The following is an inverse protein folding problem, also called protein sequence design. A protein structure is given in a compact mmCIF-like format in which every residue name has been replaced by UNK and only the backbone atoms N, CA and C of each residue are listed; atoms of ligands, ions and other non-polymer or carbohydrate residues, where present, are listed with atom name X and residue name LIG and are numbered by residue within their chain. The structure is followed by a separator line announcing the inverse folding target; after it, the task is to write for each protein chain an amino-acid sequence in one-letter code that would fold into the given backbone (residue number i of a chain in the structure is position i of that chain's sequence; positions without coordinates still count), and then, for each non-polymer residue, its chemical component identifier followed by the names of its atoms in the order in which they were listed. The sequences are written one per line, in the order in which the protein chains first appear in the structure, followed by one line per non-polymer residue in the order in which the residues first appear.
data_IF_907263895446
#
_entry.id   IF_907263895446
#
_cell.length_a   1.000
_cell.length_b   1.000
_cell.length_c   1.000
_cell.angle_alpha   90.00
_cell.angle_beta   90.00
_cell.angle_gamma   90.00
#
_symmetry.space_group_name_H-M   'P 1'
#
loop_
_entity.id
_entity.type
_entity.pdbx_description
1 polymer ?
#
# COMPACT_ATOMS: atom_id res chain seq x y z
N UNK A 1 62.94 -43.88 35.22
CA UNK A 1 61.78 -44.21 34.48
C UNK A 1 60.58 -43.93 34.31
N UNK A 2 59.97 -43.01 35.37
CA UNK A 2 59.35 -42.23 35.53
C UNK A 2 59.07 -40.26 34.32
N UNK A 3 60.38 -39.66 34.54
CA UNK A 3 60.39 -38.68 33.69
C UNK A 3 60.14 -39.06 32.12
N UNK A 4 60.92 -39.94 31.91
CA UNK A 4 60.39 -40.51 30.36
C UNK A 4 58.66 -40.74 29.89
N UNK A 5 58.56 -41.52 30.62
CA UNK A 5 56.82 -42.05 30.49
C UNK A 5 55.98 -40.71 30.59
N UNK A 6 56.28 -39.71 31.42
CA UNK A 6 56.14 -38.33 31.67
C UNK A 6 55.77 -37.35 30.16
N UNK A 7 57.32 -37.80 29.67
CA UNK A 7 57.35 -36.97 28.73
C UNK A 7 56.84 -37.42 27.10
N UNK A 8 56.63 -38.62 27.08
CA UNK A 8 56.10 -39.45 25.91
C UNK A 8 54.65 -39.16 26.30
N UNK A 9 53.86 -39.38 27.09
CA UNK A 9 52.27 -38.71 27.47
C UNK A 9 52.05 -37.34 27.00
N UNK A 10 53.10 -36.30 27.30
CA UNK A 10 53.00 -35.15 26.78
C UNK A 10 53.34 -34.93 25.03
N UNK A 11 53.68 -35.67 25.00
CA UNK A 11 54.12 -35.58 23.61
C UNK A 11 53.08 -36.52 22.66
N UNK A 12 52.57 -37.55 23.47
CA UNK A 12 51.15 -38.17 22.80
C UNK A 12 49.83 -36.84 22.61
N UNK A 13 49.87 -35.87 23.85
CA UNK A 13 48.54 -34.89 24.25
C UNK A 13 48.41 -34.05 23.06
N UNK A 14 50.04 -33.65 22.73
CA UNK A 14 50.38 -32.44 21.95
C UNK A 14 49.87 -32.70 20.61
N UNK A 15 50.24 -34.25 19.90
CA UNK A 15 50.11 -35.06 18.73
C UNK A 15 48.40 -35.16 18.74
N UNK A 16 48.24 -35.28 19.38
CA UNK A 16 46.54 -35.92 19.41
C UNK A 16 45.68 -34.45 19.32
N UNK A 17 45.93 -33.46 19.85
CA UNK A 17 45.63 -32.09 19.81
C UNK A 17 45.98 -31.97 18.72
N UNK A 18 46.82 -31.95 17.69
CA UNK A 18 47.27 -31.57 16.58
C UNK A 18 46.47 -32.02 15.28
N UNK A 19 46.24 -33.67 15.44
CA UNK A 19 45.50 -33.91 14.37
C UNK A 19 44.01 -34.18 14.73
N UNK A 20 43.10 -33.48 15.77
CA UNK A 20 42.40 -33.14 16.05
C UNK A 20 41.98 -31.62 15.52
N UNK A 21 42.68 -30.70 15.63
CA UNK A 21 43.32 -29.64 15.01
C UNK A 21 42.85 -29.56 13.43
N UNK A 22 43.29 -30.72 13.26
CA UNK A 22 43.65 -31.06 11.39
C UNK A 22 42.09 -31.35 11.19
N UNK A 23 41.22 -32.40 11.65
CA UNK A 23 40.59 -32.55 11.84
C UNK A 23 39.70 -31.95 11.53
N UNK A 24 39.70 -30.85 12.35
CA UNK A 24 38.41 -29.85 12.63
C UNK A 24 38.69 -28.82 11.50
N UNK A 25 40.02 -28.40 11.10
CA UNK A 25 40.06 -27.77 10.13
C UNK A 25 39.42 -28.39 8.88
N UNK A 26 39.75 -29.53 8.56
CA UNK A 26 38.84 -30.13 7.49
C UNK A 26 37.68 -29.78 7.30
N UNK A 27 37.20 -30.44 8.46
CA UNK A 27 35.32 -30.20 8.64
C UNK A 27 35.09 -29.01 8.86
N UNK A 28 35.72 -28.01 9.37
CA UNK A 28 35.05 -26.50 8.29
C UNK A 28 35.39 -25.94 7.10
N UNK A 29 36.70 -26.75 6.21
CA UNK A 29 36.64 -26.48 4.82
C UNK A 29 35.19 -27.07 4.24
N UNK A 30 35.02 -28.13 4.66
CA UNK A 30 33.93 -28.63 3.85
C UNK A 30 32.74 -28.43 4.38
N UNK A 31 32.59 -27.78 5.62
CA UNK A 31 31.03 -27.23 6.06
C UNK A 31 31.12 -25.62 5.02
N UNK A 32 32.37 -25.14 4.89
CA UNK A 32 32.24 -23.79 3.97
C UNK A 32 32.18 -24.18 2.75
N UNK A 33 32.22 -25.30 2.11
CA UNK A 33 31.98 -25.10 0.80
C UNK A 33 30.48 -25.62 0.75
N UNK A 34 30.22 -26.81 1.30
CA UNK A 34 28.53 -26.87 1.52
C UNK A 34 27.58 -25.41 1.41
N UNK A 35 28.24 -24.75 2.45
CA UNK A 35 27.63 -23.38 2.24
C UNK A 35 27.74 -22.40 1.33
N UNK A 36 29.45 -22.46 0.83
CA UNK A 36 28.91 -21.68 -0.74
C UNK A 36 28.03 -22.54 -1.45
N UNK A 37 27.51 -23.40 -1.51
CA UNK A 37 27.13 -24.07 -3.00
C UNK A 37 25.40 -23.86 -2.72
N UNK A 38 25.26 -24.50 -1.26
CA UNK A 38 23.63 -24.07 -0.82
C UNK A 38 23.77 -22.16 -1.33
N UNK A 39 24.31 -21.12 -0.82
CA UNK A 39 24.60 -19.99 -0.92
C UNK A 39 24.36 -19.21 -2.49
N UNK A 40 25.03 -20.82 -3.58
CA UNK A 40 24.79 -20.01 -4.76
C UNK A 40 23.67 -20.63 -5.50
N UNK A 41 22.96 -21.68 -4.81
CA UNK A 41 21.60 -22.71 -5.07
C UNK A 41 20.61 -21.03 -4.80
N UNK A 42 21.02 -20.50 -3.66
CA UNK A 42 20.14 -20.01 -3.14
C UNK A 42 19.44 -18.45 -3.72
N UNK A 43 20.61 -18.11 -4.45
CA UNK A 43 20.94 -16.65 -5.66
C UNK A 43 20.22 -17.12 -6.61
N UNK A 44 20.19 -18.45 -6.97
CA UNK A 44 20.14 -18.76 -8.06
C UNK A 44 18.53 -18.61 -8.16
N UNK A 45 17.62 -19.17 -7.02
CA UNK A 45 16.22 -19.50 -6.83
C UNK A 45 15.90 -17.71 -6.56
N UNK A 46 16.62 -17.17 -5.68
CA UNK A 46 16.16 -15.66 -5.71
C UNK A 46 15.98 -15.34 -7.10
N UNK A 47 16.95 -15.07 -7.84
CA UNK A 47 16.91 -14.57 -8.91
C UNK A 47 15.75 -14.62 -9.63
N UNK A 48 15.47 -16.56 -10.09
CA UNK A 48 14.31 -16.81 -11.13
C UNK A 48 12.91 -16.46 -9.88
N UNK A 49 12.47 -15.85 -8.64
CA UNK A 49 11.85 -15.80 -7.92
C UNK A 49 11.25 -14.42 -8.86
N UNK A 50 12.62 -13.13 -8.63
CA UNK A 50 12.51 -11.68 -8.95
C UNK A 50 12.08 -11.56 -10.43
N UNK A 51 12.19 -12.99 -11.56
CA UNK A 51 12.10 -13.53 -12.82
C UNK A 51 10.49 -13.70 -12.86
N UNK A 52 10.00 -14.31 -12.05
CA UNK A 52 8.44 -14.65 -11.68
C UNK A 52 7.36 -13.44 -11.63
N UNK A 53 7.71 -12.73 -10.37
CA UNK A 53 7.78 -11.73 -10.24
C UNK A 53 7.29 -10.25 -10.64
N UNK A 54 8.57 -10.08 -11.93
CA UNK A 54 8.34 -9.14 -12.89
C UNK A 54 7.50 -9.92 -13.88
N UNK A 55 7.32 -10.82 -14.36
CA UNK A 55 6.72 -11.63 -15.47
C UNK A 55 4.71 -11.12 -14.49
N UNK A 56 4.57 -11.88 -13.22
CA UNK A 56 3.25 -11.38 -12.65
C UNK A 56 2.82 -10.49 -12.53
N UNK A 57 3.36 -9.22 -12.61
CA UNK A 57 3.52 -7.90 -12.80
C UNK A 57 2.95 -7.32 -13.82
N UNK A 58 3.57 -8.11 -15.49
CA UNK A 58 3.20 -7.74 -16.19
C UNK A 58 2.06 -8.49 -16.98
N UNK A 59 1.83 -9.58 -16.41
CA UNK A 59 0.36 -10.14 -16.83
C UNK A 59 -0.71 -9.48 -15.85
N UNK A 60 -0.94 -9.31 -14.79
CA UNK A 60 -1.62 -8.55 -14.00
C UNK A 60 -2.01 -6.65 -14.46
N UNK A 61 -0.96 -6.20 -15.13
CA UNK A 61 -1.14 -5.22 -15.56
C UNK A 61 -1.96 -5.60 -17.29
N UNK A 62 -2.00 -6.76 -17.94
CA UNK A 62 -2.36 -6.99 -19.51
C UNK A 62 -4.05 -7.73 -18.80
N UNK A 63 -4.17 -8.22 -17.67
CA UNK A 63 -5.26 -8.48 -17.53
C UNK A 63 -6.03 -7.42 -16.75
N UNK A 64 -5.58 -6.23 -16.00
CA UNK A 64 -6.51 -5.26 -15.60
C UNK A 64 -6.91 -4.45 -17.35
N UNK A 65 -6.11 -4.57 -18.74
CA UNK A 65 -6.65 -3.72 -20.12
C UNK A 65 -7.83 -4.93 -20.06
N UNK A 66 -7.08 -6.23 -20.21
CA UNK A 66 -8.39 -6.70 -20.83
C UNK A 66 -9.63 -7.13 -20.01
N UNK A 67 -9.63 -6.91 -18.73
CA UNK A 67 -11.14 -6.13 -18.00
C UNK A 67 -11.61 -5.18 -18.15
N UNK A 68 -11.00 -3.76 -18.26
CA UNK A 68 -11.59 -2.60 -18.74
C UNK A 68 -11.87 -2.80 -20.24
N UNK A 69 -11.66 -3.29 -21.12
CA UNK A 69 -12.18 -3.40 -22.13
C UNK A 69 -13.41 -4.52 -22.25
N UNK A 70 -13.36 -5.76 -21.56
CA UNK A 70 -14.45 -6.33 -21.14
C UNK A 70 -15.96 -5.79 -20.49
N UNK A 71 -15.26 -4.83 -19.32
CA UNK A 71 -16.62 -4.54 -19.08
C UNK A 71 -17.07 -3.22 -19.51
N UNK A 72 -16.02 -2.51 -20.60
CA UNK A 72 -16.73 -1.63 -21.72
C UNK A 72 -17.81 -2.38 -22.86
N UNK A 73 -17.35 -3.03 -23.01
CA UNK A 73 -17.85 -4.16 -23.78
C UNK A 73 -19.49 -4.67 -23.25
N UNK A 74 -19.79 -5.07 -22.38
CA UNK A 74 -20.55 -5.47 -21.06
C UNK A 74 -21.52 -4.55 -21.61
N UNK A 75 -20.76 -3.12 -20.87
CA UNK A 75 -22.20 -1.91 -20.78
C UNK A 75 -22.85 -1.30 -22.34
N UNK A 76 -21.75 -1.82 -23.16
CA UNK A 76 -22.39 -0.75 -24.39
C UNK A 76 -23.22 -1.82 -25.17
N UNK A 77 -23.43 -3.29 -24.81
CA UNK A 77 -23.88 -4.16 -25.06
C UNK A 77 -25.54 -4.28 -24.43
N UNK A 78 -25.20 -3.65 -23.23
CA UNK A 78 -26.67 -2.87 -22.23
C UNK A 78 -27.23 -1.86 -22.76
N UNK A 79 -26.44 -0.80 -22.92
CA UNK A 79 -27.26 0.20 -23.84
C UNK A 79 -27.83 0.07 -24.83
N UNK A 80 -27.40 -0.59 -25.83
CA UNK A 80 -28.09 -0.99 -26.94
C UNK A 80 -29.00 -2.04 -26.38
N UNK A 81 -28.97 -3.22 -25.83
CA UNK A 81 -30.58 -3.80 -25.57
C UNK A 81 -31.55 -2.97 -24.93
N UNK A 82 -31.10 -2.27 -24.27
CA UNK A 82 -32.33 -0.94 -23.29
C UNK A 82 -32.27 -0.27 -24.20
N UNK A 83 -32.17 0.30 -25.63
CA UNK A 83 -32.51 0.88 -26.19
C UNK A 83 -33.31 0.13 -27.36
N UNK A 84 -33.43 -1.40 -27.19
CA UNK A 84 -34.12 -1.96 -28.21
C UNK A 84 -35.58 -2.65 -27.79
N UNK A 85 -35.06 -2.93 -26.30
CA UNK A 85 -35.57 -3.87 -25.57
C UNK A 85 -36.08 -3.32 -23.95
N UNK A 86 -37.54 -3.00 -23.66
CA UNK A 86 -37.69 -2.14 -22.06
C UNK A 86 -37.09 -3.09 -21.33
N UNK A 87 -36.58 -3.90 -21.19
CA UNK A 87 -36.34 -4.91 -20.26
C UNK A 87 -35.14 -5.87 -20.12
N UNK A 88 -34.28 -5.52 -19.61
CA UNK A 88 -33.26 -6.10 -18.90
C UNK A 88 -32.41 -5.64 -17.98
N UNK A 89 -32.31 -6.62 -16.45
CA UNK A 89 -31.85 -6.62 -15.49
C UNK A 89 -30.39 -6.16 -15.36
N UNK A 90 -30.23 -4.96 -14.93
CA UNK A 90 -28.17 -5.07 -14.82
C UNK A 90 -27.76 -6.13 -14.11
N UNK A 91 -26.77 -6.29 -14.98
CA UNK A 91 -25.61 -7.20 -14.24
C UNK A 91 -24.85 -6.48 -13.23
N UNK A 92 -23.93 -6.50 -12.17
CA UNK A 92 -23.78 -6.33 -11.06
C UNK A 92 -22.32 -5.07 -11.37
N UNK A 93 -22.56 -3.89 -10.83
CA UNK A 93 -20.88 -3.15 -11.00
C UNK A 93 -19.37 -3.49 -11.28
N UNK A 94 -19.01 -3.42 -12.53
CA UNK A 94 -17.47 -3.59 -12.68
C UNK A 94 -16.25 -3.37 -12.09
N UNK A 95 -16.38 -2.81 -10.72
CA UNK A 95 -15.66 -2.54 -10.14
C UNK A 95 -15.58 -3.98 -9.19
N UNK A 96 -16.54 -4.89 -8.56
CA UNK A 96 -15.98 -5.87 -8.13
C UNK A 96 -15.64 -6.94 -8.80
N UNK A 97 -15.45 -7.03 -10.00
CA UNK A 97 -15.02 -8.11 -10.76
C UNK A 97 -13.21 -8.50 -9.92
N UNK A 98 -12.46 -7.53 -10.20
CA UNK A 98 -11.21 -7.68 -10.08
C UNK A 98 -10.74 -7.57 -8.42
N UNK A 99 -11.53 -7.33 -7.48
CA UNK A 99 -12.26 -7.84 -6.00
C UNK A 99 -12.57 -8.77 -5.80
N UNK A 100 -12.92 -9.62 -6.52
CA UNK A 100 -13.38 -10.75 -6.33
C UNK A 100 -12.92 -12.21 -7.20
N UNK A 101 -11.93 -11.48 -8.36
CA UNK A 101 -10.80 -12.68 -8.71
C UNK A 101 -9.71 -12.70 -8.27
N UNK A 102 -9.20 -11.84 -7.14
CA UNK A 102 -8.62 -12.13 -5.87
C UNK A 102 -8.57 -12.82 -4.65
N UNK A 103 -9.83 -13.10 -4.92
CA UNK A 103 -10.46 -13.77 -3.60
C UNK A 103 -10.86 -15.21 -4.15
N UNK A 104 -10.89 -15.62 -5.44
CA UNK A 104 -11.20 -16.83 -6.15
C UNK A 104 -9.68 -17.64 -6.14
N UNK A 105 -10.12 -19.12 -5.69
CA UNK A 105 -8.82 -19.91 -6.40
C UNK A 105 -8.66 -20.17 -7.82
N UNK A 106 -7.39 -20.75 -7.84
CA UNK A 106 -7.33 -21.37 -9.65
C UNK A 106 -7.88 -21.91 -9.80
N UNK A 107 -8.76 -22.70 -9.30
CA UNK A 107 -9.73 -24.16 -9.83
C UNK A 107 -11.15 -23.31 -9.80
N UNK A 108 -11.11 -22.13 -9.15
CA UNK A 108 -12.76 -21.14 -9.33
C UNK A 108 -13.02 -20.40 -10.20
N UNK A 109 -11.70 -20.34 -10.74
CA UNK A 109 -11.14 -18.70 -11.31
C UNK A 109 -12.03 -18.96 -13.44
N UNK A 110 -11.92 -20.27 -13.71
CA UNK A 110 -12.03 -20.56 -15.33
C UNK A 110 -13.42 -20.87 -15.26
N UNK A 111 -13.97 -21.29 -14.58
CA UNK A 111 -15.13 -21.40 -13.94
C UNK A 111 -16.12 -20.04 -14.42
N UNK A 112 -15.32 -19.05 -13.68
CA UNK A 112 -16.02 -17.55 -13.45
C UNK A 112 -16.31 -16.75 -14.58
N UNK A 113 -14.51 -17.03 -15.25
CA UNK A 113 -14.40 -16.32 -16.35
C UNK A 113 -15.49 -16.95 -17.32
N UNK A 114 -15.48 -18.09 -17.75
CA UNK A 114 -16.78 -18.66 -19.23
C UNK A 114 -18.03 -18.15 -17.73
N UNK A 115 -18.49 -18.35 -17.11
CA UNK A 115 -19.68 -17.77 -16.64
C UNK A 115 -19.57 -16.26 -16.94
N UNK A 116 -18.95 -15.46 -17.44
CA UNK A 116 -18.60 -14.18 -17.90
C UNK A 116 -18.91 -14.06 -19.29
N UNK A 117 -17.93 -14.71 -20.17
CA UNK A 117 -17.90 -15.01 -21.31
C UNK A 117 -19.78 -15.54 -21.68
N UNK A 118 -20.21 -16.58 -21.22
CA UNK A 118 -21.58 -17.29 -21.73
C UNK A 118 -22.75 -16.05 -21.73
N UNK A 119 -22.40 -15.04 -20.61
CA UNK A 119 -23.50 -14.05 -20.40
C UNK A 119 -23.33 -12.95 -21.21
N UNK A 120 -21.58 -12.34 -21.79
CA UNK A 120 -21.92 -11.59 -23.01
C UNK A 120 -22.27 -12.08 -24.17
N UNK A 121 -21.57 -13.62 -24.94
CA UNK A 121 -22.39 -14.03 -25.87
C UNK A 121 -24.21 -14.16 -26.04
N UNK A 122 -24.59 -14.35 -24.84
CA UNK A 122 -26.13 -14.70 -24.88
C UNK A 122 -26.99 -13.26 -24.60
N UNK A 123 -26.26 -12.16 -24.37
CA UNK A 123 -26.56 -10.86 -24.65
C UNK A 123 -26.35 -10.19 -26.15
N UNK A 124 -25.20 -10.38 -26.71
CA UNK A 124 -25.03 -10.46 -28.59
C UNK A 124 -25.95 -10.53 -28.90
N UNK A 125 -25.69 -12.28 -29.02
CA UNK A 125 -27.14 -13.10 -29.45
C UNK A 125 -28.60 -12.49 -29.64
N UNK A 126 -29.02 -11.77 -28.43
CA UNK A 126 -30.24 -11.49 -28.26
C UNK A 126 -29.94 -10.44 -29.12
N UNK A 127 -29.00 -9.26 -28.92
CA UNK A 127 -28.87 -7.89 -29.65
C UNK A 127 -28.48 -8.00 -31.47
N UNK A 128 -28.17 -9.15 -31.96
CA UNK A 128 -28.38 -9.45 -33.21
C UNK A 128 -29.59 -9.84 -33.97
N UNK A 129 -30.93 -10.82 -32.94
CA UNK A 129 -31.88 -10.97 -33.28
C UNK A 129 -33.13 -9.91 -33.18
N UNK A 130 -32.50 -8.51 -32.19
CA UNK A 130 -33.23 -7.12 -32.33
C UNK A 130 -33.04 -6.27 -33.34
N UNK A 131 -31.45 -6.25 -33.65
CA UNK A 131 -31.03 -5.72 -35.31
C UNK A 131 -32.04 -6.63 -36.52
N UNK A 132 -31.89 -7.39 -36.02
CA UNK A 132 -32.20 -8.50 -37.65
C UNK A 132 -34.16 -8.43 -37.71
N UNK A 133 -34.85 -7.93 -36.71
CA UNK A 133 -36.23 -7.79 -36.12
C UNK A 133 -36.46 -6.37 -37.04
N UNK A 134 -35.91 -5.29 -36.17
CA UNK A 134 -35.26 -4.35 -36.99
C UNK A 134 -35.46 -3.63 -38.16
N UNK A 135 -34.43 -3.97 -38.79
CA UNK A 135 -34.25 -4.29 -40.06
C UNK A 135 -35.48 -4.91 -41.22
N UNK A 136 -35.95 -6.03 -40.81
CA UNK A 136 -37.34 -6.24 -41.32
C UNK A 136 -38.23 -5.82 -41.62
N UNK A 137 -38.52 -4.76 -39.61
CA UNK A 137 -39.76 -4.33 -40.06
C UNK A 137 -39.31 -2.45 -40.98
N UNK A 138 -37.97 -2.01 -40.68
CA UNK A 138 -37.89 -1.17 -42.24
C UNK A 138 -38.00 -1.71 -43.48
N UNK A 139 -37.42 -2.65 -44.10
CA UNK A 139 -37.77 -3.21 -45.08
C UNK A 139 -39.04 -3.21 -45.32
N UNK A 140 -40.14 -3.89 -44.85
CA UNK A 140 -41.45 -3.91 -44.84
C UNK A 140 -42.08 -2.21 -45.14
N UNK A 141 -41.49 -1.40 -44.33
CA UNK A 141 -42.36 -0.14 -44.66
C UNK A 141 -41.72 0.36 -46.33
N UNK A 142 -40.30 0.38 -45.71
CA UNK A 142 -39.75 0.85 -47.66
C UNK A 142 -40.72 -0.03 -48.60
N UNK A 143 -41.08 -1.04 -48.46
CA UNK A 143 -41.78 -1.75 -49.52
C UNK A 143 -43.09 -1.30 -49.69
N UNK A 144 -43.60 -1.13 -48.52
CA UNK A 144 -45.28 -0.38 -48.51
C UNK A 144 -44.80 1.04 -49.25
N UNK A 145 -43.82 1.70 -48.43
CA UNK A 145 -43.94 3.65 -49.38
C UNK A 145 -43.89 3.52 -50.83
N UNK A 146 -42.81 2.57 -51.51
CA UNK A 146 -42.79 2.06 -52.97
C UNK A 146 -44.04 1.49 -53.41
N UNK A 147 -44.53 0.73 -53.16
CA UNK A 147 -45.72 0.59 -53.51
C UNK A 147 -47.01 1.53 -53.62
N UNK A 148 -46.68 2.28 -52.59
CA UNK A 148 -47.78 3.63 -52.38
C UNK A 148 -47.23 4.55 -54.07
N UNK A 149 -45.87 5.12 -53.74
CA UNK A 149 -45.13 6.19 -55.06
C UNK A 149 -44.81 5.50 -56.32
N UNK A 150 -45.20 3.98 -56.80
CA UNK A 150 -45.64 3.42 -57.63
C UNK A 150 -47.25 3.29 -58.48
N UNK A 151 -47.82 3.85 -57.79
CA UNK A 151 -49.32 3.38 -58.05
C UNK A 151 -49.69 5.30 -57.62
N UNK A 152 -49.65 5.90 -58.16
CA UNK A 152 -50.15 7.63 -58.37
C UNK A 152 -51.48 7.73 -59.31
N UNK A 153 -51.35 6.64 -60.01
CA UNK A 153 -52.31 6.74 -61.17
C UNK A 153 -53.82 5.48 -60.75
N UNK A 154 -53.94 5.33 -59.43
CA UNK A 154 -54.81 4.63 -59.04
C UNK A 154 -55.77 5.69 -57.55
N UNK A 155 -55.57 6.75 -57.57
CA UNK A 155 -56.09 7.19 -56.51
C UNK A 155 -57.65 7.57 -55.98
N UNK A 156 -58.14 6.51 -56.28
CA UNK A 156 -59.94 6.31 -55.95
C UNK A 156 -60.38 5.37 -54.93
N UNK A 157 -60.42 4.23 -55.11
CA UNK A 157 -60.84 3.50 -54.26
C UNK A 157 -60.43 2.08 -53.73
N UNK A 158 -59.02 2.36 -53.01
CA UNK A 158 -58.98 1.14 -52.01
C UNK A 158 -58.38 2.24 -50.51
N UNK A 159 -59.75 2.72 -50.26
CA UNK A 159 -59.70 3.01 -48.14
C UNK A 159 -59.19 2.04 -47.80
N UNK A 160 -58.66 1.12 -47.83
CA UNK A 160 -58.90 -0.07 -46.98
C UNK A 160 -56.98 0.05 -46.88
N UNK A 161 -56.22 0.12 -47.85
CA UNK A 161 -54.56 0.41 -48.30
C UNK A 161 -54.06 1.88 -47.55
N UNK A 162 -54.93 2.42 -47.65
CA UNK A 162 -54.77 3.82 -47.40
C UNK A 162 -54.94 4.30 -45.86
N UNK A 163 -55.92 3.28 -45.12
CA UNK A 163 -55.94 3.68 -43.42
C UNK A 163 -55.11 2.63 -42.67
N UNK A 164 -54.91 1.44 -43.45
CA UNK A 164 -53.52 0.60 -43.02
C UNK A 164 -52.28 1.51 -42.95
N UNK A 165 -52.12 2.42 -44.46
CA UNK A 165 -50.64 3.37 -43.83
C UNK A 165 -50.57 4.31 -42.98
N UNK A 166 -52.14 4.98 -42.83
CA UNK A 166 -52.29 5.87 -42.01
C UNK A 166 -52.38 5.11 -40.11
N UNK A 167 -53.24 3.93 -40.46
CA UNK A 167 -53.18 3.44 -38.90
C UNK A 167 -51.47 2.90 -38.35
N UNK A 168 -50.75 2.53 -39.15
CA UNK A 168 -49.57 2.18 -39.38
C UNK A 168 -48.97 3.70 -38.89
N UNK A 169 -48.40 4.39 -39.73
CA UNK A 169 -48.09 5.67 -39.52
C UNK A 169 -48.44 6.17 -38.37
N UNK A 170 -49.52 6.22 -37.81
CA UNK A 170 -50.15 6.89 -36.50
C UNK A 170 -49.42 6.01 -35.51
N UNK A 171 -49.90 5.05 -35.44
CA UNK A 171 -48.82 4.47 -34.34
C UNK A 171 -47.37 3.98 -34.17
N UNK A 172 -46.28 4.66 -35.18
CA UNK A 172 -45.38 4.76 -35.59
C UNK A 172 -44.55 6.12 -34.98
N UNK A 173 -45.88 7.03 -35.17
CA UNK A 173 -45.76 8.55 -34.85
C UNK A 173 -46.06 8.73 -32.97
N UNK A 174 -46.86 7.75 -32.68
CA UNK A 174 -47.32 7.50 -30.95
C UNK A 174 -46.08 6.87 -30.58
N UNK A 175 -45.79 5.84 -31.11
CA UNK A 175 -44.32 4.88 -30.35
C UNK A 175 -43.24 5.80 -30.48
N UNK A 176 -42.86 6.82 -31.44
CA UNK A 176 -41.38 7.83 -31.81
C UNK A 176 -42.10 8.68 -30.82
N UNK A 177 -43.24 9.25 -29.88
CA UNK A 177 -43.79 10.38 -28.92
C UNK A 177 -43.14 9.50 -27.98
N UNK A 178 -43.63 8.68 -28.02
CA UNK A 178 -43.22 7.59 -26.75
C UNK A 178 -42.03 7.89 -26.01
N UNK A 179 -41.24 6.99 -27.22
CA UNK A 179 -39.87 7.10 -27.10
C UNK A 179 -38.97 8.00 -26.34
N UNK A 180 -39.64 9.52 -27.61
CA UNK A 180 -39.25 10.95 -26.97
C UNK A 180 -38.96 11.06 -26.11
N UNK A 181 -40.50 10.70 -25.06
CA UNK A 181 -40.66 11.26 -23.63
C UNK A 181 -39.53 10.41 -22.78
N UNK A 182 -39.71 9.12 -23.02
CA UNK A 182 -38.85 8.85 -22.64
C UNK A 182 -36.99 8.65 -22.63
N UNK A 183 -36.84 9.31 -23.73
CA UNK A 183 -35.20 9.64 -24.15
C UNK A 183 -34.97 10.65 -23.43
N UNK A 184 -36.19 11.72 -23.29
CA UNK A 184 -36.09 13.06 -22.63
C UNK A 184 -36.11 12.77 -21.07
N UNK A 185 -37.12 11.85 -20.18
CA UNK A 185 -36.58 11.26 -18.68
C UNK A 185 -34.95 10.98 -18.78
N UNK A 186 -34.76 10.14 -19.78
CA UNK A 186 -33.38 9.49 -19.53
C UNK A 186 -32.27 10.31 -19.47
N UNK A 187 -32.44 11.30 -20.33
CA UNK A 187 -31.29 12.18 -20.65
C UNK A 187 -31.28 13.38 -18.79
N UNK A 188 -32.26 13.57 -18.62
CA UNK A 188 -32.14 14.17 -17.65
C UNK A 188 -31.71 13.24 -16.61
N UNK A 189 -31.99 12.05 -16.22
CA UNK A 189 -31.41 10.96 -15.31
C UNK A 189 -29.96 11.14 -15.41
N UNK A 190 -29.92 10.65 -16.83
CA UNK A 190 -28.30 10.72 -16.80
C UNK A 190 -27.67 12.21 -16.30
N UNK A 191 -28.16 13.39 -17.04
CA UNK A 191 -27.31 14.47 -16.78
C UNK A 191 -27.03 14.73 -14.78
N UNK A 192 -28.24 14.12 -14.18
CA UNK A 192 -28.62 14.30 -12.84
C UNK A 192 -27.16 13.45 -12.04
N UNK A 193 -26.86 12.21 -12.83
CA UNK A 193 -26.07 11.53 -12.30
C UNK A 193 -24.98 11.42 -12.86
N UNK A 194 -24.61 12.26 -13.76
CA UNK A 194 -23.27 12.56 -13.76
C UNK A 194 -22.80 13.98 -13.52
N UNK A 195 -23.30 14.84 -13.41
CA UNK A 195 -23.51 16.18 -12.11
C UNK A 195 -23.11 15.07 -10.79
N UNK A 196 -23.41 14.40 -9.98
CA UNK A 196 -23.11 13.68 -8.71
C UNK A 196 -22.03 13.06 -8.86
N UNK A 197 -21.99 12.42 -9.97
CA UNK A 197 -20.57 11.32 -10.37
C UNK A 197 -19.76 12.47 -10.40
N UNK A 198 -19.75 13.62 -11.10
CA UNK A 198 -18.56 14.42 -11.38
C UNK A 198 -18.41 15.13 -9.80
N UNK A 199 -19.02 15.53 -8.87
CA UNK A 199 -19.10 15.90 -7.83
C UNK A 199 -18.09 14.74 -7.28
N UNK A 200 -18.65 13.74 -7.16
CA UNK A 200 -17.71 12.46 -6.47
C UNK A 200 -16.32 12.02 -6.83
N UNK A 201 -15.83 12.57 -8.33
CA UNK A 201 -15.04 12.42 -8.78
C UNK A 201 -13.82 13.85 -8.37
N UNK A 202 -14.37 15.25 -8.24
CA UNK A 202 -13.91 16.30 -7.72
C UNK A 202 -13.63 15.73 -6.07
N UNK A 203 -14.36 15.20 -5.61
CA UNK A 203 -13.91 14.88 -4.05
C UNK A 203 -13.04 14.00 -3.79
N UNK A 204 -12.98 13.27 -4.89
CA UNK A 204 -11.72 11.94 -4.73
C UNK A 204 -10.63 12.27 -4.88
N UNK A 205 -10.71 13.02 -5.98
CA UNK A 205 -9.02 14.24 -7.03
C UNK A 205 -8.73 15.13 -5.94
N UNK A 206 -9.45 16.15 -4.98
CA UNK A 206 -9.33 16.53 -3.72
C UNK A 206 -8.50 15.97 -2.47
N UNK A 207 -8.95 14.16 -2.10
CA UNK A 207 -8.67 13.48 -1.78
C UNK A 207 -6.92 12.71 -1.91
N UNK A 208 -6.90 12.69 -3.04
CA UNK A 208 -5.69 12.45 -3.93
C UNK A 208 -4.48 13.45 -3.90
N UNK A 209 -5.30 14.69 -3.99
CA UNK A 209 -3.83 15.69 -4.15
C UNK A 209 -3.90 16.11 -2.61
N UNK A 210 -4.77 15.99 -1.34
CA UNK A 210 -4.63 15.82 -0.21
C UNK A 210 -3.04 14.74 0.36
N UNK A 211 -3.45 13.45 -0.28
CA UNK A 211 -2.72 12.53 -0.25
C UNK A 211 -1.15 12.80 -0.81
N UNK A 212 -1.13 13.61 -2.03
CA UNK A 212 0.37 13.27 -2.96
C UNK A 212 1.00 14.38 -2.66
N UNK A 213 0.11 15.65 -1.50
CA UNK A 213 1.10 16.45 -0.65
C UNK A 213 1.62 15.96 1.27
N UNK A 214 0.99 15.20 0.92
CA UNK A 214 1.51 14.56 2.50
C UNK A 214 2.32 13.29 2.03
N UNK A 215 2.40 12.80 0.94
CA UNK A 215 3.36 11.83 0.64
C UNK A 215 5.25 12.87 0.20
N UNK A 216 4.72 14.00 -0.02
CA UNK A 216 5.55 14.79 -0.90
C UNK A 216 6.33 15.87 0.68
N UNK A 217 5.59 15.83 1.66
CA UNK A 217 6.10 16.17 2.78
C UNK A 217 6.83 15.29 3.67
N UNK A 218 6.62 13.95 3.54
CA UNK A 218 7.14 12.77 3.87
C UNK A 218 8.32 12.65 3.05
N UNK A 219 8.35 12.75 2.32
CA UNK A 219 9.67 12.54 1.21
C UNK A 219 10.48 13.30 1.87
N UNK A 220 10.10 14.75 1.83
CA UNK A 220 11.39 15.94 2.28
C UNK A 220 11.86 15.62 3.52
N UNK A 221 11.04 15.17 4.64
CA UNK A 221 11.27 14.50 5.91
C UNK A 221 12.42 13.48 6.12
N UNK A 222 12.35 12.56 5.21
CA UNK A 222 13.18 11.38 4.75
C UNK A 222 14.67 11.79 4.38
N UNK A 223 14.21 13.33 3.40
CA UNK A 223 15.31 13.66 2.70
C UNK A 223 16.37 14.32 4.12
N UNK A 224 15.32 14.84 4.98
CA UNK A 224 15.98 15.56 5.70
C UNK A 224 16.97 14.67 7.14
N UNK A 225 16.36 13.40 7.15
CA UNK A 225 16.83 12.45 7.89
C UNK A 225 18.15 11.75 7.56
N UNK A 226 17.96 11.64 6.12
CA UNK A 226 19.30 11.53 5.07
C UNK A 226 20.64 11.66 5.09
N UNK A 227 20.02 13.25 5.12
CA UNK A 227 21.01 14.63 5.49
C UNK A 227 21.72 14.19 7.45
N UNK A 228 20.72 14.31 7.81
CA UNK A 228 21.59 14.52 9.10
C UNK A 228 22.19 13.29 9.62
N UNK A 229 21.67 12.03 9.14
CA UNK A 229 22.65 10.72 9.55
C UNK A 229 23.72 10.90 8.80
N UNK A 230 24.06 11.40 7.20
CA UNK A 230 25.37 11.76 6.63
C UNK A 230 26.10 12.55 6.87
N UNK A 231 25.84 13.37 7.92
CA UNK A 231 26.55 14.04 8.65
C UNK A 231 26.79 13.49 9.72
N UNK A 232 25.98 12.66 10.50
CA UNK A 232 26.36 11.96 11.72
C UNK A 232 27.68 10.76 10.89
N UNK A 233 27.54 10.23 10.10
CA UNK A 233 28.32 9.09 9.67
C UNK A 233 29.85 10.31 9.69
N UNK A 234 29.80 11.20 8.74
CA UNK A 234 31.01 12.00 8.36
C UNK A 234 31.95 12.13 9.78
N UNK A 235 30.76 12.71 11.05
CA UNK A 235 31.60 12.80 12.37
C UNK A 235 32.22 11.74 12.91
N UNK A 236 31.52 10.27 13.13
CA UNK A 236 32.47 8.79 13.15
C UNK A 236 33.64 8.76 12.50
N UNK A 237 33.63 8.92 11.03
CA UNK A 237 34.64 8.66 10.13
C UNK A 237 35.99 9.63 11.15
N UNK A 238 35.72 10.92 11.57
CA UNK A 238 36.50 11.66 11.83
C UNK A 238 37.06 11.46 13.15
N UNK A 239 35.73 10.74 13.88
CA UNK A 239 36.48 10.16 15.10
C UNK A 239 37.28 8.96 15.12
N UNK A 240 37.19 7.74 13.94
CA UNK A 240 37.70 6.83 13.76
C UNK A 240 39.26 7.20 13.34
N UNK A 241 39.51 8.28 12.70
CA UNK A 241 40.40 8.59 11.76
C UNK A 241 41.50 9.21 13.34
N UNK A 242 40.97 10.10 13.72
CA UNK A 242 41.64 10.59 15.03
C UNK A 242 42.10 9.40 16.18
N UNK A 243 40.78 7.98 16.45
CA UNK A 243 41.43 7.25 16.74
C UNK A 243 42.62 6.58 16.56
N UNK A 244 42.69 6.32 14.98
CA UNK A 244 43.98 5.47 14.64
C UNK A 244 44.80 6.07 14.92
N UNK A 245 44.94 7.42 14.54
CA UNK A 245 45.91 8.48 14.67
C UNK A 245 46.39 8.13 16.35
N UNK A 246 45.75 8.37 16.81
CA UNK A 246 46.45 8.18 18.32
C UNK A 246 46.78 6.71 18.98
N UNK A 247 46.36 6.01 18.68
CA UNK A 247 47.17 4.44 18.69
C UNK A 247 48.37 4.13 17.91
N UNK A 248 48.18 5.12 16.67
CA UNK A 248 49.98 5.21 15.99
C UNK A 248 50.94 5.38 16.58
N UNK A 249 50.20 6.87 17.23
CA UNK A 249 50.92 7.76 18.07
C UNK A 249 51.64 7.23 19.35
N UNK A 250 50.68 6.32 20.23
CA UNK A 250 51.13 5.29 21.42
C UNK A 250 52.22 4.34 21.05
N UNK A 251 51.42 3.23 20.15
CA UNK A 251 52.85 2.65 19.16
C UNK A 251 54.26 3.08 18.52
N UNK A 252 54.11 4.50 18.48
CA UNK A 252 55.11 5.07 18.43
C UNK A 252 55.98 5.02 19.41
N UNK A 253 55.24 5.74 20.35
CA UNK A 253 55.92 6.24 21.58
C UNK A 253 56.64 5.07 22.38
N UNK A 254 55.98 3.62 22.40
CA UNK A 254 56.51 2.80 22.89
C UNK A 254 58.30 2.09 22.19
N UNK A 255 58.33 2.47 21.12
CA UNK A 255 59.95 1.89 19.92
C UNK A 255 60.66 2.63 20.38
N UNK A 256 60.28 4.48 20.69
CA UNK A 256 61.45 5.38 20.84
C UNK A 256 62.17 4.77 22.50
N UNK A 257 60.83 5.11 23.29
CA UNK A 257 61.51 4.58 24.35
C UNK A 257 62.55 3.44 24.86
N UNK A 258 62.39 2.55 23.39
CA UNK A 258 63.51 1.65 23.54
C UNK A 258 64.47 1.38 23.07
N UNK A 259 64.46 3.25 21.70
CA UNK A 259 65.58 3.08 21.02
C UNK A 259 66.59 4.01 22.02
N UNK A 260 66.11 4.79 22.69
CA UNK A 260 66.42 6.00 23.63
C UNK A 260 67.83 5.26 24.82
N UNK A 261 67.46 4.05 24.74
CA UNK A 261 67.98 3.43 25.80
C UNK A 261 68.93 2.70 25.13
N UNK A 262 69.42 2.68 24.13
CA UNK A 262 70.73 2.34 23.53
C UNK A 262 72.15 2.95 22.99
N UNK A 263 71.30 4.67 22.85
CA UNK A 263 71.65 5.80 22.97
C UNK A 263 72.76 6.54 23.61
N UNK A 264 72.90 5.77 25.15
CA UNK A 264 73.56 6.40 25.72
C UNK A 264 75.07 6.16 25.71
N UNK A 265 75.49 5.29 25.13
CA UNK A 265 76.45 4.58 25.59
C UNK A 265 78.01 5.18 24.80
N UNK A 266 77.63 5.89 23.34
CA UNK A 266 79.00 6.07 22.93
C UNK A 266 78.70 7.91 22.34
N UNK A 267 79.72 8.53 23.08
CA UNK A 267 80.72 9.42 22.56
C UNK A 267 81.08 10.58 22.89
N UNK A 268 82.46 10.07 23.03
CA UNK A 268 83.51 11.37 23.86
C UNK A 268 84.31 11.71 22.32
N UNK A 269 85.48 12.72 22.57
CA UNK A 269 86.20 13.23 21.95
C UNK A 269 87.11 12.74 20.27
N UNK A 270 87.24 14.75 19.79
CA UNK A 270 88.23 15.05 20.32
C UNK A 270 88.31 16.47 19.26
N UNK A 271 89.23 17.71 19.51
CA UNK A 271 89.23 18.59 18.57
C UNK A 271 90.82 19.92 18.79
N UNK A 272 91.29 20.12 18.09
CA UNK A 272 92.55 21.05 18.09
C UNK A 272 93.46 21.37 16.96
N UNK A 273 93.36 22.55 16.78
CA UNK A 273 93.95 23.42 15.77
C UNK A 273 95.03 24.32 16.05
N UNK A 274 96.71 24.37 15.48
CA UNK A 274 97.28 25.52 16.07
C UNK A 274 97.62 26.39 14.44
N UNK A 275 98.27 27.55 14.75
CA UNK A 275 98.11 28.93 14.29
C UNK A 275 99.63 28.47 13.53
N UNK A 276 100.16 29.65 12.66
CA UNK A 276 101.20 30.49 12.27
C UNK A 276 102.54 30.79 12.09
N UNK A 277 103.17 31.00 11.35
CA UNK A 277 104.13 32.46 11.15
C UNK A 277 104.98 32.82 10.13
N UNK A 278 105.00 33.98 10.09
CA UNK A 278 105.61 34.96 8.76
C UNK A 278 106.78 35.77 8.92
N UNK A 279 108.10 35.60 8.24
CA UNK A 279 108.99 36.22 8.50
C UNK A 279 109.29 36.92 7.31
N UNK A 280 110.23 38.08 7.62
CA UNK A 280 110.41 39.26 6.79
C UNK A 280 110.87 39.67 5.50
N UNK A 281 110.86 41.08 4.94
CA UNK A 281 110.50 41.13 3.48
C UNK A 281 111.45 42.48 3.27
N UNK A 282 112.28 42.56 1.75
CA UNK A 282 113.04 43.50 1.59
C UNK A 282 112.42 45.06 0.81
N UNK A 283 113.23 45.91 0.12
CA UNK A 283 112.98 46.66 -0.32
C UNK A 283 112.43 46.76 -1.26
N UNK A 284 112.62 46.10 -2.08
CA UNK A 284 111.03 46.25 -3.46
C UNK A 284 109.92 45.88 -2.69
N UNK A 285 109.75 44.29 -1.67
CA UNK A 285 108.58 44.09 -0.95
C UNK A 285 107.79 45.54 0.04
N UNK A 286 109.10 46.22 0.32
CA UNK A 286 108.71 47.07 1.21
C UNK A 286 107.50 48.14 0.11
N UNK A 287 107.67 48.65 -1.29
CA UNK A 287 107.03 49.13 -1.53
C UNK A 287 105.88 48.59 -2.76
N UNK A 288 105.74 46.85 -2.45
CA UNK A 288 104.29 46.15 -2.66
C UNK A 288 103.64 46.08 -1.27
N UNK A 289 104.70 46.17 0.13
CA UNK A 289 103.28 46.07 1.34
C UNK A 289 103.03 47.51 1.53
N UNK A 290 103.95 48.61 0.83
CA UNK A 290 103.05 50.26 1.06
C UNK A 290 101.90 50.17 -0.04
N UNK A 291 101.69 49.22 -1.33
CA UNK A 291 100.72 49.63 -1.96
C UNK A 291 99.46 48.39 -1.53
N UNK A 292 100.24 47.53 -0.69
CA UNK A 292 99.39 46.69 -0.30
C UNK A 292 98.86 47.38 1.24
N UNK A 293 99.12 47.62 1.60
CA UNK A 293 98.82 48.65 3.12
C UNK A 293 97.41 49.61 2.01
N UNK A 294 98.10 50.67 1.26
CA UNK A 294 96.78 51.00 1.21
C UNK A 294 95.65 50.37 0.02
N UNK A 295 95.71 49.39 -0.32
CA UNK A 295 94.88 48.87 -1.00
C UNK A 295 93.96 48.14 0.70
N UNK A 296 94.81 47.58 1.66
CA UNK A 296 93.58 47.35 2.85
C UNK A 296 93.75 48.35 3.74
N UNK A 297 93.83 49.47 3.37
CA UNK A 297 93.15 51.01 3.84
C UNK A 297 91.81 50.95 3.37
N UNK A 298 91.67 51.00 1.95
CA UNK A 298 90.72 51.42 1.54
C UNK A 298 89.28 49.96 1.41
N UNK A 299 90.16 49.04 2.09
CA UNK A 299 89.26 47.92 1.62
C UNK A 299 88.62 47.95 3.23
N UNK A 300 89.19 48.68 4.02
CA UNK A 300 88.81 48.83 5.46
C UNK A 300 87.74 49.73 5.76
N UNK A 301 88.54 50.64 4.83
CA UNK A 301 87.49 52.19 4.67
C UNK A 301 85.66 51.51 3.97
N UNK A 302 85.83 50.89 3.20
CA UNK A 302 84.64 49.89 2.78
C UNK A 302 83.36 49.50 3.49
N UNK A 303 84.34 48.27 4.68
CA UNK A 303 83.98 47.78 5.15
C UNK A 303 83.62 48.69 6.41
N UNK A 304 84.31 49.78 6.76
CA UNK A 304 83.64 50.62 8.03
C UNK A 304 81.99 51.10 7.50
N UNK A 305 82.24 51.34 5.90
CA UNK A 305 81.26 52.11 5.44
C UNK A 305 79.64 50.84 5.48
N UNK A 306 80.05 49.63 4.77
CA UNK A 306 79.18 49.20 4.92
C UNK A 306 78.31 48.35 6.43
N UNK A 307 79.66 48.44 7.71
CA UNK A 307 79.38 48.30 8.65
C UNK A 307 78.33 49.27 9.43
N UNK A 308 78.23 50.62 8.70
CA UNK A 308 77.67 51.54 9.53
C UNK A 308 76.18 51.54 9.30
N UNK A 309 76.18 51.48 7.67
CA UNK A 309 74.86 51.21 7.00
C UNK A 309 73.72 49.88 7.69
N UNK A 310 74.17 49.03 8.06
CA UNK A 310 73.92 47.72 8.42
C UNK A 310 73.57 47.90 9.87
N UNK A 311 74.23 49.30 10.61
CA UNK A 311 74.30 49.42 11.82
C UNK A 311 72.76 50.64 12.04
N UNK A 312 72.54 50.92 10.81
CA UNK A 312 71.39 52.22 10.75
C UNK A 312 70.16 51.29 10.04
N UNK A 313 70.54 50.60 9.79
CA UNK A 313 69.37 49.27 8.81
C UNK A 313 68.93 48.77 10.11
N UNK A 314 69.95 48.26 11.07
CA UNK A 314 69.80 47.62 12.65
C UNK A 314 68.48 48.10 13.45
N UNK A 315 69.30 49.75 13.52
CA UNK A 315 68.79 50.54 14.17
C UNK A 315 67.43 50.92 14.13
N UNK A 316 66.78 50.90 12.46
CA UNK A 316 65.56 51.18 12.28
C UNK A 316 64.29 49.92 12.55
N UNK A 317 65.34 48.64 12.20
CA UNK A 317 63.95 47.60 12.73
C UNK A 317 63.76 47.63 14.21
N UNK A 318 64.92 47.95 14.86
CA UNK A 318 64.41 47.91 16.19
C UNK A 318 63.71 48.61 16.46
N UNK A 319 63.46 49.92 16.47
CA UNK A 319 62.48 50.74 16.55
C UNK A 319 60.85 50.08 15.84
N UNK A 320 61.18 49.52 14.71
CA UNK A 320 59.45 49.37 14.00
C UNK A 320 59.14 47.95 15.11
N UNK A 321 60.24 47.61 15.91
CA UNK A 321 59.56 46.09 16.65
C UNK A 321 59.47 46.50 17.66
N UNK A 322 59.78 47.77 18.28
CA UNK A 322 59.32 48.76 19.85
C UNK A 322 58.17 49.19 19.91
N UNK A 323 57.59 49.52 18.51
CA UNK A 323 56.64 50.13 18.32
C UNK A 323 55.54 49.30 18.00
N UNK A 324 55.57 47.77 17.31
CA UNK A 324 54.74 47.23 17.63
C UNK A 324 54.87 46.19 18.60
N UNK A 325 55.71 46.03 19.38
CA UNK A 325 55.67 45.42 20.93
C UNK A 325 54.43 46.77 21.57
N UNK A 326 54.87 47.87 21.39
CA UNK A 326 53.72 48.78 22.14
C UNK A 326 52.45 48.77 21.59
N UNK A 327 52.32 48.82 20.65
CA UNK A 327 50.83 48.57 19.93
C UNK A 327 49.76 47.33 20.45
N UNK A 328 51.28 45.91 20.44
CA UNK A 328 50.23 44.52 21.15
C UNK A 328 49.73 44.96 23.08
N UNK A 329 50.96 45.30 23.27
CA UNK A 329 50.46 46.01 25.36
C UNK A 329 49.06 46.68 25.13
N UNK A 330 48.81 47.48 24.34
CA UNK A 330 47.83 48.50 24.35
C UNK A 330 46.58 48.93 23.31
N UNK A 331 46.20 47.33 22.91
CA UNK A 331 44.79 46.88 22.00
C UNK A 331 43.82 47.68 23.11
N UNK A 332 43.63 48.91 22.27
CA UNK A 332 42.02 48.89 23.10
C UNK A 332 40.74 48.16 22.65
N UNK A 333 39.43 47.80 23.89
CA UNK A 333 38.61 47.12 23.51
C UNK A 333 37.25 47.43 22.08
N UNK A 334 37.45 48.68 22.13
CA UNK A 334 36.92 48.95 20.75
C UNK A 334 37.72 48.63 19.33
N UNK A 335 39.16 48.74 19.38
CA UNK A 335 40.16 47.75 18.37
C UNK A 335 39.43 46.75 18.05
N UNK A 336 38.79 45.77 19.36
CA UNK A 336 38.55 44.21 19.61
C UNK A 336 37.28 44.54 18.80
N UNK A 337 36.24 45.10 19.05
CA UNK A 337 34.83 45.43 18.84
C UNK A 337 34.55 45.58 17.11
N UNK A 338 35.53 46.95 16.55
CA UNK A 338 35.67 46.73 15.60
C UNK A 338 36.47 46.14 14.17
N UNK A 339 36.99 45.00 14.97
CA UNK A 339 37.25 44.21 14.04
C UNK A 339 36.51 43.33 13.24
N UNK A 340 37.27 42.68 12.11
CA UNK A 340 36.23 41.85 11.30
C UNK A 340 35.81 40.73 11.92
N UNK A 341 36.56 40.21 12.52
CA UNK A 341 36.48 39.09 13.53
C UNK A 341 35.25 38.85 14.43
N UNK A 342 35.83 39.99 15.74
CA UNK A 342 34.37 40.93 16.22
C UNK A 342 33.28 40.55 15.61
N UNK A 343 32.64 41.56 14.64
CA UNK A 343 32.09 41.50 14.12
C UNK A 343 31.03 40.46 13.67
N UNK A 344 31.63 39.94 12.20
CA UNK A 344 31.36 38.36 12.32
C UNK A 344 30.86 37.43 13.23
N UNK A 345 31.92 37.41 13.90
CA UNK A 345 31.33 36.50 15.49
C UNK A 345 30.11 36.74 15.69
N UNK A 346 29.80 38.47 16.05
CA UNK A 346 28.81 38.83 16.70
C UNK A 346 27.40 38.65 15.70
N UNK A 347 27.49 39.17 14.50
CA UNK A 347 26.20 38.63 13.45
C UNK A 347 25.94 37.24 13.57
N UNK A 348 26.86 36.20 13.30
CA UNK A 348 26.85 35.05 13.42
C UNK A 348 26.22 34.51 14.48
N UNK A 349 26.43 34.76 16.02
CA UNK A 349 25.84 34.66 17.70
C UNK A 349 24.44 35.00 17.07
N UNK A 350 24.07 36.36 16.94
CA UNK A 350 23.15 37.11 16.87
C UNK A 350 21.92 36.21 15.80
N UNK A 351 22.09 35.31 14.48
CA UNK A 351 21.13 35.03 13.77
C UNK A 351 21.36 33.66 14.30
N UNK A 352 22.00 32.93 15.06
CA UNK A 352 22.05 31.67 15.66
C UNK A 352 21.27 31.60 16.96
N UNK A 353 21.34 32.96 17.51
CA UNK A 353 20.32 33.27 18.55
C UNK A 353 18.21 33.21 18.15
N UNK A 354 18.59 33.86 17.37
CA UNK A 354 16.99 33.99 16.53
C UNK A 354 16.81 33.01 16.11
N UNK A 355 17.69 31.62 15.27
CA UNK A 355 17.50 30.43 14.71
C UNK A 355 17.24 29.50 16.21
N UNK A 356 17.58 29.84 17.25
CA UNK A 356 17.65 29.20 18.43
C UNK A 356 15.83 29.35 18.75
N UNK A 357 15.80 30.98 18.76
CA UNK A 357 14.41 30.79 19.81
C UNK A 357 13.01 30.76 18.32
N UNK A 358 13.48 30.54 17.19
CA UNK A 358 12.42 30.33 16.25
C UNK A 358 12.34 28.24 16.25
N UNK A 359 13.29 27.79 16.67
CA UNK A 359 13.09 26.82 16.69
C UNK A 359 12.63 26.01 17.86
N UNK A 360 12.80 27.04 19.10
CA UNK A 360 12.14 26.55 20.45
C UNK A 360 10.51 27.14 20.48
N UNK A 361 9.75 28.11 19.25
CA UNK A 361 8.60 28.20 19.28
C UNK A 361 8.10 26.85 18.20
N UNK A 362 9.02 26.60 17.43
CA UNK A 362 8.39 25.61 16.32
C UNK A 362 8.05 24.00 17.18
N UNK A 363 9.02 24.33 18.52
CA UNK A 363 8.92 22.99 19.35
C UNK A 363 7.62 23.14 20.04
N UNK A 364 7.14 24.08 20.56
CA UNK A 364 5.89 24.88 21.57
C UNK A 364 4.92 24.56 20.82
N UNK A 365 4.80 25.18 19.56
CA UNK A 365 3.95 24.67 18.53
C UNK A 365 3.47 22.92 17.78
N UNK A 366 4.60 22.67 18.08
CA UNK A 366 4.52 21.02 17.21
C UNK A 366 3.95 20.22 18.65
N UNK A 367 4.59 20.43 20.16
CA UNK A 367 3.61 19.82 21.10
C UNK A 367 2.32 20.17 21.51
N UNK A 368 2.06 21.43 21.00
CA UNK A 368 0.48 22.03 21.08
C UNK A 368 -0.37 20.72 20.05
N UNK A 369 0.05 21.17 18.84
CA UNK A 369 -0.32 19.86 17.48
C UNK A 369 -0.64 18.37 18.33
N UNK A 370 0.21 18.15 18.72
CA UNK A 370 0.36 16.97 18.86
C UNK A 370 -0.75 16.22 20.07
N UNK A 371 -0.56 17.35 21.10
CA UNK A 371 -2.10 17.50 21.84
C UNK A 371 -3.15 17.56 21.25
N UNK A 372 -3.52 18.18 20.75
CA UNK A 372 -4.58 18.52 19.75
C UNK A 372 -5.07 17.06 19.21
N UNK A 373 -3.98 16.33 18.20
CA UNK A 373 -4.43 15.28 17.70
C UNK A 373 -4.58 14.41 18.40
N UNK A 374 -3.95 13.92 19.56
CA UNK A 374 -4.09 13.14 21.46
C UNK A 374 -5.67 12.77 21.49
N UNK A 375 -5.72 14.41 21.84
CA UNK A 375 -7.56 14.36 22.25
C UNK A 375 -8.10 14.11 21.02
N UNK A 376 -8.12 14.53 20.04
CA UNK A 376 -9.34 13.86 18.46
C UNK A 376 -9.23 12.79 18.71
N UNK A 377 -8.14 11.81 18.44
CA UNK A 377 -8.42 10.29 18.73
C UNK A 377 -8.88 9.70 19.88
N UNK A 378 -8.52 10.23 21.41
CA UNK A 378 -9.43 9.86 22.34
C UNK A 378 -10.43 9.60 22.15
N UNK A 379 -11.49 11.20 21.73
CA UNK A 379 -12.89 11.49 21.68
C UNK A 379 -13.37 10.78 20.73
N UNK A 380 -12.84 10.15 19.70
CA UNK A 380 -12.69 9.23 18.36
C UNK A 380 -12.62 8.01 18.91
N UNK A 381 -11.93 7.57 19.82
CA UNK A 381 -12.16 6.46 20.55
C UNK A 381 -13.00 6.15 21.34
N UNK A 382 -13.57 6.99 22.33
CA UNK A 382 -14.49 6.93 22.97
C UNK A 382 -15.77 7.13 22.61
N UNK A 383 -16.17 7.69 21.37
CA UNK A 383 -17.48 7.75 20.77
C UNK A 383 -17.69 5.97 19.61
N UNK A 384 -16.53 5.64 18.94
CA UNK A 384 -16.48 4.22 18.60
C UNK A 384 -16.85 3.39 19.91
N UNK A 385 -16.38 3.35 20.97
CA UNK A 385 -17.00 2.75 22.36
C UNK A 385 -18.13 2.37 22.97
N UNK A 386 -18.61 4.09 22.84
CA UNK A 386 -20.39 4.41 22.28
C UNK A 386 -21.30 3.35 21.70
N UNK A 387 -20.45 3.73 20.57
CA UNK A 387 -21.50 2.79 19.33
C UNK A 387 -21.43 1.77 19.49
N UNK A 388 -20.18 0.84 19.60
CA UNK A 388 -20.04 -0.70 20.17
C UNK A 388 -21.19 -1.30 21.21
N UNK A 389 -21.14 -0.53 21.95
CA UNK A 389 -21.73 -0.70 23.48
C UNK A 389 -23.35 -0.67 22.80
N UNK A 390 -23.55 0.58 21.83
CA UNK A 390 -24.92 0.40 22.13
C UNK A 390 -25.55 -0.71 20.73
N UNK A 391 -24.80 -1.14 20.16
CA UNK A 391 -24.95 -2.28 18.52
C UNK A 391 -25.13 -3.45 19.27
N UNK A 392 -24.06 -3.96 20.25
CA UNK A 392 -24.39 -4.72 21.09
C UNK A 392 -25.68 -4.71 22.09
N UNK A 393 -26.27 -4.19 22.67
CA UNK A 393 -27.02 -3.75 23.22
C UNK A 393 -28.29 -3.90 22.25
N UNK A 394 -28.63 -3.82 20.97
CA UNK A 394 -29.78 -3.48 20.21
C UNK A 394 -29.19 -5.54 19.79
N UNK A 395 -28.60 -5.52 19.77
CA UNK A 395 -27.89 -7.28 19.35
C UNK A 395 -28.80 -8.11 20.55
N UNK A 396 -28.39 -7.51 21.52
CA UNK A 396 -29.19 -8.78 22.84
C UNK A 396 -30.48 -8.66 22.81
N UNK A 397 -31.17 -7.21 22.86
CA UNK A 397 -32.75 -7.29 22.59
C UNK A 397 -33.40 -7.46 21.34
N UNK A 398 -33.02 -8.16 20.28
CA UNK A 398 -33.29 -8.73 19.10
C UNK A 398 -33.35 -10.83 19.36
N UNK A 399 -32.00 -10.65 20.18
CA UNK A 399 -31.79 -12.39 20.42
C UNK A 399 -33.38 -12.46 21.49
N UNK A 400 -33.08 -11.99 22.81
CA UNK A 400 -34.10 -11.80 23.18
C UNK A 400 -35.45 -12.01 22.80
N UNK A 401 -35.99 -11.30 21.84
CA UNK A 401 -37.42 -10.94 21.00
C UNK A 401 -36.95 -12.60 20.50
N UNK A 402 -36.01 -12.55 19.55
CA UNK A 402 -36.54 -14.08 19.01
C UNK A 402 -36.28 -15.10 19.80
N UNK A 403 -35.95 -15.32 20.84
CA UNK A 403 -36.14 -16.10 21.92
C UNK A 403 -37.76 -16.60 22.64
N UNK A 404 -37.88 -15.62 22.26
CA UNK A 404 -39.23 -15.31 23.19
C UNK A 404 -40.79 -15.60 21.67
N UNK A 405 -40.37 -15.61 20.68
CA UNK A 405 -41.08 -15.87 19.34
C UNK A 405 -41.00 -17.09 19.54
N UNK A 406 -39.53 -18.22 19.63
CA UNK A 406 -39.18 -19.47 19.65
C UNK A 406 -40.20 -20.04 20.73
N UNK A 407 -40.27 -19.60 21.80
CA UNK A 407 -41.29 -20.09 22.74
C UNK A 407 -42.69 -19.82 22.55
N UNK A 408 -42.82 -18.95 22.38
CA UNK A 408 -44.22 -19.31 21.81
C UNK A 408 -44.88 -20.03 20.50
N UNK A 409 -44.01 -19.87 19.68
CA UNK A 409 -44.12 -21.15 18.46
C UNK A 409 -43.98 -22.26 19.11
N UNK A 410 -43.17 -22.91 19.75
CA UNK A 410 -43.03 -24.18 20.54
C UNK A 410 -44.29 -24.14 21.33
N UNK A 411 -44.96 -23.51 21.75
CA UNK A 411 -46.07 -23.72 22.65
C UNK A 411 -47.48 -23.82 21.80
N UNK A 412 -47.84 -22.72 20.83
CA UNK A 412 -48.45 -23.09 19.78
C UNK A 412 -48.46 -24.09 19.09
N UNK A 413 -47.14 -24.97 18.72
CA UNK A 413 -46.70 -26.20 18.46
C UNK A 413 -47.67 -27.59 19.15
N UNK A 414 -47.13 -27.54 20.64
CA UNK A 414 -47.65 -28.27 21.38
C UNK A 414 -49.31 -28.22 21.35
N UNK A 415 -49.95 -27.04 21.71
CA UNK A 415 -51.39 -27.19 21.87
C UNK A 415 -51.69 -27.69 20.71
N UNK A 416 -51.65 -27.60 19.07
CA UNK A 416 -51.61 -27.82 17.61
C UNK A 416 -51.85 -29.62 18.38
N UNK A 417 -51.03 -29.91 18.77
CA UNK A 417 -50.36 -31.51 18.66
C UNK A 417 -51.87 -32.26 19.70
N UNK A 418 -51.84 -31.47 20.91
CA UNK A 418 -52.92 -31.68 21.94
C UNK A 418 -54.39 -31.55 21.42
N UNK A 419 -54.41 -30.77 20.29
CA UNK A 419 -55.38 -30.68 19.58
C UNK A 419 -55.84 -31.73 18.92
N UNK A 420 -55.02 -32.03 17.89
CA UNK A 420 -54.79 -33.38 16.85
C UNK A 420 -54.88 -34.28 17.79
N UNK A 421 -54.52 -34.52 19.00
CA UNK A 421 -54.52 -35.97 19.35
C UNK A 421 -56.07 -36.47 19.96
N UNK A 422 -56.74 -34.88 20.67
CA UNK A 422 -58.07 -34.74 21.13
C UNK A 422 -59.28 -35.36 20.28
N UNK A 423 -59.04 -34.47 18.76
CA UNK A 423 -59.32 -35.06 17.92
C UNK A 423 -59.80 -35.95 16.99
N UNK A 424 -58.51 -36.82 17.28
CA UNK A 424 -58.31 -38.34 17.29
C UNK A 424 -58.80 -39.11 17.55
N UNK A 425 -58.70 -39.00 19.14
CA UNK A 425 -59.80 -39.68 20.40
C UNK A 425 -61.16 -39.89 20.02
N UNK A 426 -61.70 -37.95 20.06
CA UNK A 426 -63.36 -38.65 19.27
C UNK A 426 -63.54 -39.11 18.27
N UNK A 427 -62.90 -38.84 17.50
CA UNK A 427 -62.74 -39.52 15.64
C UNK A 427 -63.05 -41.23 16.02
N UNK A 428 -62.05 -41.42 16.75
CA UNK A 428 -62.12 -43.14 17.21
C UNK A 428 -63.71 -43.72 17.65
N UNK A 429 -63.50 -42.68 18.82
CA UNK A 429 -64.84 -43.23 19.69
C UNK A 429 -66.33 -43.08 19.04
N UNK A 430 -66.11 -41.77 17.69
CA UNK A 430 -67.28 -42.04 16.76
C UNK A 430 -67.68 -43.22 16.31
N UNK A 431 -66.97 -43.64 16.16
CA UNK A 431 -66.92 -45.03 14.96
C UNK A 431 -67.97 -46.06 15.33
N UNK A 432 -67.85 -46.76 16.72
CA UNK A 432 -69.03 -47.70 16.90
C UNK A 432 -70.14 -46.82 16.64
N UNK A 433 -70.25 -45.64 17.13
CA UNK A 433 -71.74 -45.47 17.48
C UNK A 433 -72.19 -45.06 15.91
N UNK A 434 -71.68 -44.30 15.16
CA UNK A 434 -71.62 -44.44 13.62
C UNK A 434 -72.11 -45.75 13.21
N UNK A 435 -70.93 -46.89 13.51
CA UNK A 435 -71.73 -48.62 13.13
C UNK A 435 -73.00 -48.65 13.66
N UNK A 436 -73.12 -48.48 15.07
CA UNK A 436 -74.54 -49.05 15.25
C UNK A 436 -75.77 -48.10 14.43
N UNK A 437 -75.48 -47.08 14.71
CA UNK A 437 -76.44 -46.11 13.49
C UNK A 437 -76.98 -46.81 12.59
N UNK A 438 -75.58 -47.59 11.57
CA UNK A 438 -75.90 -47.79 10.46
C UNK A 438 -76.38 -49.32 10.39
N UNK A 439 -76.12 -50.01 11.16
CA UNK A 439 -76.75 -51.42 11.69
C UNK A 439 -78.84 -51.20 12.19
N UNK A 440 -78.68 -50.25 12.67
CA UNK A 440 -80.09 -49.83 13.15
C UNK A 440 -80.81 -49.00 11.79
N UNK A 441 -80.29 -48.88 10.99
CA UNK A 441 -80.60 -48.00 9.88
C UNK A 441 -81.13 -49.04 9.03
N UNK A 442 -79.84 -49.96 8.76
CA UNK A 442 -80.08 -51.14 7.57
C UNK A 442 -81.60 -52.06 8.68
N UNK A 443 -81.60 -52.51 9.61
CA UNK A 443 -82.81 -53.24 10.05
C UNK A 443 -83.98 -52.76 9.99
N UNK A 444 -84.38 -51.10 9.99
CA UNK A 444 -85.42 -50.15 10.33
C UNK A 444 -85.96 -50.60 8.50
N UNK A 445 -84.38 -50.06 7.95
CA UNK A 445 -84.86 -50.22 6.11
C UNK A 445 -85.18 -51.34 5.96
N UNK A 446 -85.19 -52.76 6.19
CA UNK A 446 -85.20 -54.10 5.71
C UNK A 446 -86.62 -54.65 6.32
N UNK A 447 -87.23 -54.14 7.61
CA UNK A 447 -88.50 -54.12 8.63
C UNK A 447 -89.04 -53.56 7.72
N UNK A 448 -89.08 -52.18 7.25
CA UNK A 448 -89.88 -51.38 6.48
C UNK A 448 -90.20 -52.09 4.78
N UNK A 449 -89.27 -52.52 4.47
CA UNK A 449 -89.29 -53.57 3.08
C UNK A 449 -90.28 -54.42 3.34
N UNK A 450 -89.98 -55.12 4.40
CA UNK A 450 -90.87 -56.53 4.94
C UNK A 450 -92.43 -55.80 5.24
N UNK A 451 -92.45 -54.93 5.41
CA UNK A 451 -94.07 -54.27 5.88
C UNK A 451 -94.40 -53.72 4.62
N UNK A 452 -93.85 -53.21 4.05
CA UNK A 452 -93.99 -52.54 2.53
C UNK A 452 -94.71 -54.22 1.83
N UNK A 453 -94.00 -55.22 1.81
CA UNK A 453 -94.35 -56.63 1.10
C UNK A 453 -95.21 -57.28 1.61
N UNK A 454 -95.65 -57.22 2.98
CA UNK A 454 -96.74 -57.81 3.59
C UNK A 454 -97.94 -57.12 3.62
N UNK A 455 -98.08 -55.70 3.43
CA UNK A 455 -99.26 -54.63 2.94
C UNK A 455 -99.42 -54.87 1.65
N UNK A 456 -98.34 -55.21 0.49
CA UNK A 456 -98.65 -55.95 -0.66
C UNK A 456 -99.53 -57.03 -0.91
N UNK A 457 -99.36 -58.40 0.03
CA UNK A 457 -99.73 -59.26 -0.41
C UNK A 457 -101.33 -59.84 0.50
N UNK A 458 -101.25 -58.93 2.05
CA UNK A 458 -102.78 -58.57 2.32
C UNK A 458 -103.66 -57.93 1.36
N UNK A 459 -102.90 -56.83 0.81
CA UNK A 459 -104.09 -55.91 -0.44
C UNK A 459 -104.17 -57.01 -1.09
N UNK A 460 -103.61 -57.64 -1.82
CA UNK A 460 -103.39 -58.54 -3.32
C UNK A 460 -105.01 -59.93 -2.61
N UNK A 461 -104.39 -60.21 -1.46
CA UNK A 461 -105.96 -61.33 -0.41
C UNK A 461 -107.35 -60.59 -0.54
N UNK A 462 -107.09 -59.42 0.04
CA UNK A 462 -108.13 -58.28 0.11
C UNK A 462 -108.95 -58.55 -1.03
N UNK A 463 -108.37 -58.21 -2.12
CA UNK A 463 -108.86 -58.01 -3.51
C UNK A 463 -109.28 -59.25 -4.02
N UNK A 464 -108.55 -60.64 -4.01
CA UNK A 464 -109.01 -61.92 -4.05
C UNK A 464 -110.32 -62.35 -3.21
N UNK A 465 -110.28 -61.65 -1.81
CA UNK A 465 -111.57 -62.01 -1.36
C UNK A 465 -113.11 -61.50 -1.27
N UNK A 466 -112.56 -59.76 -1.96
CA UNK A 466 -113.78 -58.89 -2.64
C UNK A 466 -114.12 -59.62 -4.03
N UNK A 467 -113.18 -60.56 -4.83
CA UNK A 467 -113.49 -61.15 -5.78
C UNK A 467 -114.64 -62.21 -5.84
N UNK A 468 -114.32 -63.21 -5.08
CA UNK A 468 -115.41 -64.01 -4.12
C UNK A 468 -116.79 -63.70 -3.97
N UNK A 469 -116.83 -62.56 -3.27
CA UNK A 469 -117.95 -62.10 -2.59
C UNK A 469 -119.19 -61.34 -3.75
N UNK A 470 -118.47 -60.69 -4.82
CA UNK A 470 -119.18 -60.71 -5.64
C UNK A 470 -119.40 -61.36 -7.14
N UNK A 471 -119.40 -62.73 -6.47
CA UNK A 471 -119.94 -63.79 -7.45
C UNK A 471 -120.81 -65.06 -6.88
#
# INVERSE_FOLDING_TARGET
MFFNLFLNDLKSFWFQKEIEHKVLRAQHYKLCERFRYKQKIQQELEKRIEEFERRQVQDDAVNCIINRYWNRLDADIQLLLQRFEETTSSPPQGKHFLNLLAQWSCDELDDKMKQRVEFSQRAIAKLLLTCARISERNGRLCDLLKDYGNNENKLVNDSDQTAKINEELQSYATSVFEENVSNKKLVNELQTENHRLSLQSSSCDDKIALMESKVETLNNEIEDLRCQLLKSFRREEKLDFRLAEYIKKENSLVQVQEAASIAKNLTQIENGAINEEVASLSKSQLEELQQDLEIQTDLANNRLTELKEITERNKSLSAEVECCKMKMKYISPDDIKNSNEYLFLQTSFSSLFEDCKLQKKEIEDLKQANTQIKQHYEERISSMQIDETTALERFQQTVCELDNDLNLARKEYENVCVDYEINTISKEQAIPIQEQVNSLMNTLSTQNTQLKQEVARLKRKLQEAFEQLNM
#
